data_IF_062832927311
#
_entry.id   IF_062832927311
#
_cell.length_a   1.000
_cell.length_b   1.000
_cell.length_c   1.000
_cell.angle_alpha   90.00
_cell.angle_beta   90.00
_cell.angle_gamma   90.00
#
_symmetry.space_group_name_H-M   'P 1'
#
loop_
_entity.id
_entity.type
_entity.pdbx_description
1 polymer ?
#
# COMPACT_ATOMS: atom_id res chain seq x y z
N UNK A 1 -28.07 10.57 -18.68
CA UNK A 1 -27.32 10.44 -17.50
C UNK A 1 -26.23 11.48 -17.70
N UNK A 2 -26.00 12.88 -17.35
CA UNK A 2 -25.32 14.45 -17.63
C UNK A 2 -23.82 13.36 -17.64
N UNK A 3 -22.83 13.97 -18.62
CA UNK A 3 -21.23 13.77 -18.54
C UNK A 3 -20.72 14.09 -17.79
N UNK A 4 -20.97 15.26 -16.94
CA UNK A 4 -20.35 15.94 -15.42
C UNK A 4 -20.89 14.94 -14.47
N UNK A 5 -22.17 14.28 -14.49
CA UNK A 5 -22.58 13.10 -13.14
C UNK A 5 -21.34 11.85 -13.51
N UNK A 6 -21.31 11.36 -14.67
CA UNK A 6 -20.11 10.53 -14.57
C UNK A 6 -19.01 10.53 -14.41
N UNK A 7 -18.41 11.61 -14.53
CA UNK A 7 -16.98 11.85 -13.49
C UNK A 7 -17.20 12.20 -12.75
N UNK A 8 -17.64 12.82 -11.79
CA UNK A 8 -17.94 13.00 -10.43
C UNK A 8 -17.82 11.45 -9.64
N UNK A 9 -18.61 10.71 -10.69
CA UNK A 9 -18.97 9.01 -10.17
C UNK A 9 -17.48 8.78 -10.23
N UNK A 10 -16.50 8.41 -11.38
CA UNK A 10 -15.39 8.04 -11.51
C UNK A 10 -14.44 8.95 -10.35
N UNK A 11 -14.12 9.82 -9.91
CA UNK A 11 -13.67 10.77 -8.96
C UNK A 11 -13.59 9.91 -7.95
N UNK A 12 -14.60 9.63 -7.61
CA UNK A 12 -15.17 9.24 -6.06
C UNK A 12 -14.70 7.84 -5.75
N UNK A 13 -14.78 7.25 -6.66
CA UNK A 13 -14.64 5.57 -7.22
C UNK A 13 -13.16 5.74 -7.21
N UNK A 14 -12.41 6.14 -7.35
CA UNK A 14 -10.61 6.63 -7.36
C UNK A 14 -10.34 6.47 -6.30
N UNK A 15 -11.14 8.34 -5.56
CA UNK A 15 -10.37 8.08 -4.11
C UNK A 15 -11.10 7.26 -2.88
N UNK A 16 -11.20 7.09 -3.10
CA UNK A 16 -11.99 5.73 -1.95
C UNK A 16 -11.06 4.15 -2.39
N UNK A 17 -11.16 3.82 -3.20
CA UNK A 17 -9.93 2.39 -3.60
C UNK A 17 -8.94 2.85 -3.58
N UNK A 18 -8.65 4.61 -3.88
CA UNK A 18 -6.81 4.86 -2.76
C UNK A 18 -6.99 4.91 -1.27
N UNK A 19 -8.28 5.33 -1.01
CA UNK A 19 -7.94 5.68 0.71
C UNK A 19 -7.99 3.81 1.33
N UNK A 20 -8.72 3.02 1.08
CA UNK A 20 -9.08 1.74 1.49
C UNK A 20 -7.63 0.65 0.86
N UNK A 21 -7.36 0.65 -0.12
CA UNK A 21 -7.00 -0.85 -0.72
C UNK A 21 -5.21 -0.46 -0.93
N UNK A 22 -4.87 -1.06 0.11
CA UNK A 22 -3.42 -1.29 0.47
C UNK A 22 -2.05 -1.32 -0.79
N UNK A 23 -2.43 -0.90 -2.25
CA UNK A 23 -1.40 -0.92 -3.30
C UNK A 23 -1.27 0.02 -3.72
N UNK A 24 -0.24 1.25 -2.47
CA UNK A 24 0.33 2.59 -2.89
C UNK A 24 1.34 2.38 -3.24
N UNK A 25 2.27 1.00 -3.00
CA UNK A 25 3.37 0.52 -2.68
C UNK A 25 3.86 -0.94 -2.75
N UNK A 26 4.50 -1.74 -3.61
CA UNK A 26 4.23 -3.23 -3.63
C UNK A 26 5.47 -3.53 -4.24
N UNK A 27 5.73 -4.88 -3.51
CA UNK A 27 6.88 -5.67 -4.12
C UNK A 27 6.96 -7.06 -3.81
N UNK A 28 6.88 -7.95 -4.24
CA UNK A 28 7.37 -9.42 -4.68
C UNK A 28 8.33 -9.79 -4.61
N UNK A 29 9.18 -11.31 -4.11
CA UNK A 29 9.98 -11.31 -4.49
C UNK A 29 10.08 -13.27 -4.22
N UNK A 30 10.48 -14.01 -4.51
CA UNK A 30 10.75 -15.04 -4.30
C UNK A 30 12.15 -15.69 -3.09
N UNK A 31 12.07 -16.23 -1.76
CA UNK A 31 12.83 -16.08 -0.64
C UNK A 31 12.49 -17.87 -0.21
N UNK A 32 13.61 -18.26 0.21
CA UNK A 32 14.67 -19.34 0.26
C UNK A 32 14.78 -19.61 1.69
N UNK A 33 13.53 -19.42 2.89
CA UNK A 33 13.75 -18.67 4.16
C UNK A 33 13.34 -20.50 5.06
N UNK A 34 13.97 -19.93 6.35
CA UNK A 34 13.49 -20.89 7.35
C UNK A 34 11.77 -20.61 7.70
N UNK A 35 11.24 -21.46 7.89
CA UNK A 35 9.60 -21.45 8.25
C UNK A 35 9.13 -20.97 9.47
N UNK A 36 9.37 -21.72 10.34
CA UNK A 36 9.00 -21.93 12.17
C UNK A 36 10.13 -21.93 12.90
N UNK A 37 10.20 -21.21 14.15
CA UNK A 37 10.98 -21.63 15.47
C UNK A 37 11.10 -22.99 15.19
N UNK A 38 12.07 -23.54 15.91
CA UNK A 38 12.91 -24.55 16.43
C UNK A 38 12.69 -26.12 15.33
N UNK A 39 12.44 -25.45 14.13
CA UNK A 39 12.78 -26.34 12.84
C UNK A 39 13.81 -25.99 11.73
N UNK A 40 14.15 -27.26 11.33
CA UNK A 40 15.08 -26.48 10.06
C UNK A 40 14.13 -27.13 8.86
N UNK A 41 12.93 -26.95 8.72
CA UNK A 41 12.37 -26.95 7.63
C UNK A 41 12.22 -25.59 7.07
N UNK A 42 12.99 -25.52 6.29
CA UNK A 42 12.30 -24.04 4.90
C UNK A 42 11.84 -24.64 3.94
N UNK A 43 11.14 -23.05 3.42
CA UNK A 43 10.55 -22.90 2.48
C UNK A 43 10.71 -22.01 1.42
N UNK A 44 10.27 -22.78 0.02
CA UNK A 44 10.76 -21.73 -1.07
C UNK A 44 9.12 -21.52 -1.41
N UNK A 45 9.13 -20.00 -1.37
CA UNK A 45 7.89 -18.66 -1.01
C UNK A 45 7.80 -17.90 -1.73
N UNK A 46 6.77 -17.57 -2.94
CA UNK A 46 6.70 -15.75 -2.61
C UNK A 46 6.63 -14.81 -1.45
N UNK A 47 7.22 -14.30 -1.20
CA UNK A 47 6.77 -13.30 -0.31
C UNK A 47 6.59 -11.67 -0.93
N UNK A 48 4.92 -11.27 -0.74
CA UNK A 48 4.80 -9.91 -1.02
C UNK A 48 4.85 -8.65 0.16
N UNK A 49 4.88 -8.22 -0.23
CA UNK A 49 4.46 -6.75 0.38
C UNK A 49 3.78 -5.37 0.05
N UNK A 50 2.40 -5.37 0.60
CA UNK A 50 1.53 -4.11 -0.09
C UNK A 50 1.20 -3.03 0.96
N UNK A 51 1.57 -2.23 0.42
CA UNK A 51 2.01 -1.06 1.36
C UNK A 51 0.46 0.25 1.13
N UNK A 52 -0.13 0.36 1.83
CA UNK A 52 -1.05 0.98 2.03
C UNK A 52 -0.87 1.93 2.70
N UNK A 53 -1.93 3.04 3.04
CA UNK A 53 -1.95 4.28 3.74
C UNK A 53 -1.81 4.42 5.76
N UNK A 54 -2.59 3.48 5.54
CA UNK A 54 -2.64 3.45 6.88
C UNK A 54 -2.87 1.27 7.27
N UNK A 55 -2.68 0.69 6.25
CA UNK A 55 -2.26 -0.78 6.55
C UNK A 55 -0.89 -1.24 5.20
N UNK A 56 -0.28 -2.04 5.96
CA UNK A 56 0.56 -3.11 5.13
C UNK A 56 -0.31 -4.45 4.50
N UNK A 57 -0.08 -5.56 3.69
CA UNK A 57 -0.58 -6.66 3.59
C UNK A 57 0.71 -7.33 2.98
N UNK A 58 1.33 -8.32 4.26
CA UNK A 58 2.25 -9.19 3.39
C UNK A 58 1.46 -10.59 3.67
N UNK A 59 1.98 -11.17 1.82
CA UNK A 59 1.68 -12.45 1.68
C UNK A 59 2.76 -13.35 1.41
N UNK A 60 2.59 -14.89 1.66
CA UNK A 60 3.72 -15.55 2.08
C UNK A 60 2.83 -16.56 1.04
N UNK A 61 3.26 -17.09 -0.46
CA UNK A 61 2.74 -18.47 -1.11
C UNK A 61 3.69 -19.14 -1.05
N UNK A 62 3.50 -20.17 -1.15
CA UNK A 62 4.34 -21.16 -1.12
C UNK A 62 4.43 -22.04 -2.66
N UNK A 63 5.82 -22.12 -3.35
CA UNK A 63 6.24 -22.04 -4.53
C UNK A 63 6.36 -23.96 -4.50
N UNK A 64 5.35 -24.40 -4.95
CA UNK A 64 5.82 -26.50 -4.58
C UNK A 64 6.11 -26.28 -6.43
N UNK A 65 6.06 -27.08 -7.06
CA UNK A 65 6.91 -27.56 -8.42
C UNK A 65 5.14 -28.72 -8.32
N UNK A 66 4.87 -28.75 -9.55
CA UNK A 66 3.38 -29.55 -10.23
C UNK A 66 3.73 -30.74 -9.63
N UNK A 67 5.38 -31.34 -9.41
CA UNK A 67 5.33 -32.78 -9.29
C UNK A 67 5.20 -33.71 -7.76
N UNK A 68 5.28 -32.99 -7.28
CA UNK A 68 5.41 -33.01 -5.61
C UNK A 68 4.31 -32.54 -5.29
N UNK A 69 3.45 -33.78 -5.06
CA UNK A 69 1.81 -33.13 -4.09
C UNK A 69 1.82 -33.79 -2.99
N UNK A 70 3.10 -34.16 -2.57
CA UNK A 70 2.89 -34.43 -0.59
C UNK A 70 3.92 -34.01 -0.04
N UNK A 71 4.58 -32.37 -0.73
CA UNK A 71 5.19 -31.45 0.08
C UNK A 71 4.45 -30.76 1.22
N UNK A 72 4.34 -30.34 2.67
CA UNK A 72 3.71 -30.11 3.76
C UNK A 72 2.99 -28.93 3.09
N UNK A 73 4.06 -28.03 2.44
CA UNK A 73 3.68 -26.86 2.06
C UNK A 73 2.54 -26.47 0.64
N UNK A 74 2.35 -27.67 0.42
CA UNK A 74 1.49 -27.78 -0.63
C UNK A 74 0.19 -26.34 -0.47
N UNK A 75 -0.38 -25.74 -1.16
CA UNK A 75 -0.93 -24.78 -0.89
C UNK A 75 -1.47 -23.66 -0.14
N UNK A 76 -0.21 -23.70 1.12
CA UNK A 76 -0.01 -22.88 1.78
C UNK A 76 -0.05 -21.25 1.64
N UNK A 77 -0.71 -20.19 1.98
CA UNK A 77 -0.61 -19.06 1.40
C UNK A 77 -1.34 -18.43 3.20
N UNK A 78 -0.25 -17.39 3.04
CA UNK A 78 -0.68 -16.17 4.40
C UNK A 78 -0.95 -15.30 3.81
N UNK A 79 -1.83 -14.23 4.46
CA UNK A 79 -2.09 -13.08 4.07
C UNK A 79 -2.44 -11.80 4.79
N UNK A 80 -1.23 -11.81 5.62
CA UNK A 80 -1.65 -10.93 7.58
C UNK A 80 -1.45 -9.42 6.87
N UNK A 81 -2.08 -8.94 7.70
CA UNK A 81 -2.44 -7.00 7.41
C UNK A 81 -2.19 -6.94 8.64
N UNK A 82 -1.59 -6.07 8.50
CA UNK A 82 -0.78 -5.16 10.14
C UNK A 82 -0.52 -3.52 9.86
N UNK A 83 -1.12 -2.64 11.01
CA UNK A 83 -1.48 -1.44 10.97
C UNK A 83 -0.52 -0.61 11.38
N UNK A 84 -0.31 0.43 10.09
CA UNK A 84 0.66 1.19 10.24
C UNK A 84 1.09 2.52 11.31
N UNK A 85 -0.45 3.05 11.14
CA UNK A 85 -1.16 4.24 11.73
C UNK A 85 -0.73 4.85 12.89
N UNK A 86 0.33 4.16 14.00
CA UNK A 86 0.70 4.68 15.34
C UNK A 86 1.96 3.60 15.55
N UNK A 87 2.74 4.50 16.39
CA UNK A 87 4.23 3.71 16.80
C UNK A 87 4.11 2.66 17.58
N UNK A 88 2.57 3.00 18.42
CA UNK A 88 2.52 2.18 19.43
C UNK A 88 1.92 0.85 19.09
N UNK A 89 1.09 1.19 17.73
CA UNK A 89 0.07 0.44 17.06
C UNK A 89 1.09 -0.46 16.41
N UNK A 90 2.60 -0.37 16.12
CA UNK A 90 3.18 -1.00 15.78
C UNK A 90 4.30 -1.97 16.24
N UNK A 91 4.16 -2.03 17.40
CA UNK A 91 5.07 -2.26 18.71
C UNK A 91 3.58 -3.75 18.68
N UNK A 92 2.65 -3.05 19.46
CA UNK A 92 1.88 -4.11 19.53
C UNK A 92 1.59 -5.21 18.54
N UNK A 93 1.22 -4.99 17.17
CA UNK A 93 1.13 -6.04 16.27
C UNK A 93 2.06 -6.59 15.61
N UNK A 94 3.67 -6.30 16.63
CA UNK A 94 4.78 -6.87 15.91
C UNK A 94 4.59 -8.22 17.38
N UNK A 95 4.38 -7.76 18.31
CA UNK A 95 4.23 -8.73 20.11
C UNK A 95 3.16 -9.91 19.77
N UNK A 96 1.94 -8.97 19.10
CA UNK A 96 0.67 -9.91 18.58
C UNK A 96 0.80 -11.00 17.44
N UNK A 97 1.62 -10.63 16.60
CA UNK A 97 2.07 -11.13 15.43
C UNK A 97 3.54 -12.34 16.45
N UNK A 98 4.08 -11.87 16.73
CA UNK A 98 4.82 -12.93 17.89
C UNK A 98 3.87 -14.22 18.64
N UNK A 99 3.32 -13.77 18.97
CA UNK A 99 2.45 -14.54 20.11
C UNK A 99 1.48 -15.71 19.02
N UNK A 100 1.17 -15.14 17.97
CA UNK A 100 0.21 -15.97 17.07
C UNK A 100 0.83 -17.61 16.18
N UNK A 101 2.38 -16.68 16.27
CA UNK A 101 3.39 -17.53 15.53
C UNK A 101 3.40 -17.72 14.17
N UNK A 102 3.46 -16.47 13.69
CA UNK A 102 3.80 -15.97 11.98
C UNK A 102 4.64 -17.12 11.84
N UNK A 103 4.96 -17.35 10.78
CA UNK A 103 6.06 -17.63 9.65
C UNK A 103 7.32 -16.50 9.52
N UNK A 104 8.60 -16.73 9.82
CA UNK A 104 9.57 -16.24 10.22
C UNK A 104 9.91 -14.93 8.95
N UNK A 105 9.40 -15.47 7.93
CA UNK A 105 9.83 -14.43 6.48
C UNK A 105 8.63 -13.02 7.36
N UNK A 106 7.43 -13.90 7.74
CA UNK A 106 6.51 -12.52 7.67
C UNK A 106 6.77 -11.60 9.02
N UNK A 107 7.56 -12.25 9.95
CA UNK A 107 7.59 -11.90 11.16
C UNK A 107 8.81 -11.38 10.23
N UNK A 108 10.04 -11.06 9.97
CA UNK A 108 11.18 -10.17 9.66
C UNK A 108 10.22 -8.88 8.84
N UNK A 109 9.31 -9.03 8.15
CA UNK A 109 9.04 -7.51 7.41
C UNK A 109 7.84 -6.83 8.66
N UNK A 110 8.00 -7.25 9.42
CA UNK A 110 6.95 -6.41 10.38
C UNK A 110 8.00 -5.91 11.43
N UNK A 111 8.83 -6.70 11.92
CA UNK A 111 9.72 -6.00 12.49
C UNK A 111 10.63 -5.05 11.57
N UNK A 112 10.98 -4.88 10.57
CA UNK A 112 11.55 -3.92 9.68
C UNK A 112 10.53 -2.60 9.34
N UNK A 113 9.60 -2.79 9.83
CA UNK A 113 8.55 -1.82 9.89
C UNK A 113 8.26 -1.44 10.97
N UNK A 114 8.69 -2.23 12.01
CA UNK A 114 8.58 -1.59 13.87
C UNK A 114 9.98 -0.94 14.23
N UNK A 115 10.85 -1.17 14.00
CA UNK A 115 12.05 -0.69 14.06
C UNK A 115 12.03 1.04 14.02
N UNK A 116 12.42 1.58 14.73
CA UNK A 116 12.83 3.13 14.16
C UNK A 116 14.26 3.12 15.10
N UNK A 117 15.23 2.86 15.10
CA UNK A 117 15.97 2.52 15.52
C UNK A 117 17.46 2.63 14.81
N UNK A 118 18.72 3.21 15.02
CA UNK A 118 20.09 2.51 14.35
C UNK A 118 20.12 2.90 12.67
N UNK A 119 19.54 3.92 12.46
CA UNK A 119 19.65 4.08 10.72
C UNK A 119 18.26 3.65 10.05
N UNK A 120 17.40 2.99 10.61
CA UNK A 120 16.42 2.21 10.01
C UNK A 120 14.94 2.98 10.25
N UNK A 121 14.45 3.95 9.44
CA UNK A 121 13.92 5.22 9.38
C UNK A 121 12.73 4.86 8.81
N UNK A 122 12.75 3.62 8.31
CA UNK A 122 11.85 3.26 6.87
C UNK A 122 10.59 3.34 7.33
N UNK A 123 10.10 2.73 8.67
CA UNK A 123 9.02 2.22 9.14
C UNK A 123 8.07 3.79 9.03
N UNK A 124 9.15 4.48 10.09
CA UNK A 124 8.43 5.76 10.74
C UNK A 124 8.38 6.79 9.11
N UNK A 125 9.17 6.50 8.32
CA UNK A 125 8.95 7.35 6.79
C UNK A 125 7.32 7.46 6.25
N UNK A 126 6.90 5.69 6.18
CA UNK A 126 6.29 5.28 5.62
C UNK A 126 5.11 5.25 6.39
N UNK A 127 4.80 5.77 7.60
CA UNK A 127 3.38 5.82 8.27
C UNK A 127 3.36 7.47 8.42
N UNK A 128 4.41 8.18 8.35
CA UNK A 128 4.57 9.85 7.82
C UNK A 128 3.56 9.88 6.73
N UNK A 129 4.23 9.57 5.78
CA UNK A 129 4.04 9.02 4.21
C UNK A 129 2.49 9.00 4.01
N UNK A 130 2.33 7.96 4.72
CA UNK A 130 0.73 7.43 4.69
C UNK A 130 -0.01 8.76 5.25
N UNK A 131 -0.19 8.97 6.57
CA UNK A 131 -0.90 9.72 7.17
C UNK A 131 -0.87 11.08 6.72
N UNK A 132 -0.02 12.02 5.63
CA UNK A 132 -0.36 13.05 5.07
C UNK A 132 -0.73 12.61 4.06
N UNK A 133 -0.88 11.88 2.81
CA UNK A 133 -1.41 11.53 2.02
C UNK A 133 -2.98 11.23 2.06
N UNK A 134 -3.21 10.41 3.45
CA UNK A 134 -4.33 10.34 3.91
C UNK A 134 -4.94 11.30 3.92
N UNK A 135 -4.91 12.49 4.83
CA UNK A 135 -5.27 13.53 4.99
C UNK A 135 -6.01 14.71 3.65
N UNK A 136 -4.77 14.61 2.82
CA UNK A 136 -5.25 15.37 1.54
C UNK A 136 -6.21 14.36 0.74
N UNK A 137 -6.09 13.35 1.17
CA UNK A 137 -7.10 12.26 -0.13
C UNK A 137 -8.64 12.55 0.86
N UNK A 138 -8.77 12.59 1.89
CA UNK A 138 -9.70 13.09 2.65
C UNK A 138 -10.38 15.06 2.71
N UNK A 139 -9.30 15.31 2.56
CA UNK A 139 -9.68 16.86 1.84
C UNK A 139 -9.85 17.00 0.79
N UNK A 140 -9.46 15.80 -0.42
CA UNK A 140 -10.08 16.09 -1.81
C UNK A 140 -11.74 15.47 -1.54
N UNK A 141 -11.74 14.66 -0.98
CA UNK A 141 -13.21 13.76 -1.11
C UNK A 141 -13.95 14.75 -0.21
N UNK A 142 -14.02 15.70 0.79
CA UNK A 142 -14.77 16.94 1.17
C UNK A 142 -14.58 17.63 -0.03
N UNK A 143 -13.78 18.45 -0.51
CA UNK A 143 -13.59 19.48 -2.10
C UNK A 143 -14.82 18.54 -2.82
N UNK A 144 -14.82 17.08 -3.46
CA UNK A 144 -15.26 16.45 -4.08
C UNK A 144 -17.13 16.70 -3.52
N UNK A 145 -17.05 16.17 -2.39
CA UNK A 145 -18.64 16.62 -2.40
C UNK A 145 -19.28 17.97 -2.28
N UNK A 146 -18.27 19.37 -1.97
CA UNK A 146 -18.94 20.17 -2.44
C UNK A 146 -18.90 20.58 -3.73
N UNK A 147 -18.38 20.02 -4.98
CA UNK A 147 -18.49 20.33 -6.28
C UNK A 147 -19.63 19.52 -6.52
N UNK A 148 -20.17 18.09 -5.93
CA UNK A 148 -21.13 17.62 -6.50
C UNK A 148 -22.70 18.13 -6.01
N UNK A 149 -22.28 18.78 -4.98
CA UNK A 149 -23.23 19.99 -4.45
C UNK A 149 -23.57 21.22 -5.14
N UNK A 150 -22.22 21.67 -5.67
CA UNK A 150 -22.29 22.95 -6.58
C UNK A 150 -23.37 22.26 -8.00
N UNK A 151 -23.22 20.74 -8.75
CA UNK A 151 -24.05 20.57 -9.84
C UNK A 151 -25.28 20.41 -9.48
N UNK A 152 -26.17 20.67 -8.29
CA UNK A 152 -27.24 20.44 -8.09
C UNK A 152 -27.88 21.75 -7.92
N UNK A 153 -27.11 22.78 -7.17
CA UNK A 153 -27.39 24.28 -6.69
C UNK A 153 -27.44 25.23 -8.07
N UNK A 154 -25.65 25.37 -8.44
CA UNK A 154 -25.07 26.28 -9.22
C UNK A 154 -24.18 25.61 -10.25
N UNK A 155 -24.37 24.80 -11.28
CA UNK A 155 -23.45 24.06 -12.05
C UNK A 155 -22.08 25.20 -13.06
N UNK A 156 -22.85 26.23 -12.64
CA UNK A 156 -21.72 27.09 -13.30
C UNK A 156 -20.03 27.40 -12.60
N UNK A 157 -20.31 26.85 -10.96
CA UNK A 157 -18.68 26.50 -10.18
C UNK A 157 -18.22 25.33 -10.60
N UNK A 158 -18.85 24.71 -11.25
CA UNK A 158 -18.56 22.82 -11.04
C UNK A 158 -16.81 22.69 -11.98
N UNK A 159 -16.52 23.40 -12.53
CA UNK A 159 -15.31 23.69 -13.31
C UNK A 159 -14.40 23.82 -12.58
N UNK A 160 -14.49 25.08 -11.71
CA UNK A 160 -13.42 25.60 -10.69
C UNK A 160 -13.44 24.52 -9.27
N UNK A 161 -14.17 24.12 -9.20
CA UNK A 161 -14.34 23.17 -8.02
C UNK A 161 -13.65 21.37 -8.52
N UNK A 162 -13.85 21.29 -9.73
CA UNK A 162 -13.50 19.96 -10.23
C UNK A 162 -11.81 20.41 -9.99
N UNK A 163 -11.33 21.07 -10.73
CA UNK A 163 -9.89 21.82 -10.63
C UNK A 163 -9.43 21.44 -9.51
N UNK A 164 -9.76 22.73 -8.37
CA UNK A 164 -9.19 22.14 -7.09
C UNK A 164 -9.22 20.92 -6.57
N UNK A 165 -10.64 19.57 -6.85
CA UNK A 165 -10.11 18.12 -6.44
C UNK A 165 -8.91 17.77 -6.93
N UNK A 166 -8.55 17.83 -8.29
CA UNK A 166 -7.60 17.66 -9.01
C UNK A 166 -6.36 17.99 -8.46
N UNK A 167 -6.10 19.53 -8.36
CA UNK A 167 -4.89 19.75 -7.56
C UNK A 167 -4.73 19.06 -6.09
N UNK A 168 -5.57 19.08 -5.31
CA UNK A 168 -5.20 18.32 -3.96
C UNK A 168 -5.26 17.27 -4.04
N UNK A 169 -5.85 16.00 -5.14
CA UNK A 169 -5.54 14.75 -5.43
C UNK A 169 -4.02 14.74 -6.24
N UNK A 170 -3.78 15.41 -7.07
CA UNK A 170 -2.27 15.42 -7.25
C UNK A 170 -0.87 16.22 -6.34
N UNK A 171 -1.20 16.91 -5.60
CA UNK A 171 -0.72 17.34 -4.42
C UNK A 171 -0.32 16.15 -3.28
N UNK A 172 -1.17 14.84 -3.28
CA UNK A 172 -1.26 13.96 -2.33
C UNK A 172 -0.30 13.21 -3.25
N UNK A 173 -0.31 12.55 -4.44
CA UNK A 173 0.49 11.49 -4.95
C UNK A 173 1.72 12.13 -4.92
N UNK A 174 1.90 13.42 -5.19
CA UNK A 174 3.54 14.38 -5.29
C UNK A 174 3.56 14.68 -3.05
N UNK A 175 3.23 14.28 -2.33
CA UNK A 175 3.22 14.25 -1.36
C UNK A 175 4.02 12.69 -0.73
N UNK A 176 2.80 11.99 -1.72
CA UNK A 176 3.75 10.62 -1.35
C UNK A 176 4.65 9.97 -2.05
N UNK A 177 5.25 10.90 -3.00
CA UNK A 177 6.17 10.12 -3.77
C UNK A 177 7.63 10.86 -3.00
N UNK A 178 7.56 12.15 -2.82
CA UNK A 178 8.49 12.75 -2.48
C UNK A 178 8.80 12.79 -0.63
N UNK A 179 7.48 12.12 -0.09
CA UNK A 179 8.27 11.36 1.68
C UNK A 179 8.23 10.00 1.10
N UNK A 180 8.18 9.02 0.32
CA UNK A 180 8.23 7.48 0.06
C UNK A 180 10.29 7.77 0.07
N UNK A 181 10.32 6.52 0.89
CA UNK A 181 12.14 5.95 1.28
C UNK A 181 12.37 5.24 0.03
N UNK A 182 13.32 6.44 -0.61
CA UNK A 182 14.05 5.59 -1.79
C UNK A 182 14.69 4.35 -1.83
N UNK A 183 15.06 3.74 -0.66
CA UNK A 183 15.71 2.55 -0.69
C UNK A 183 15.47 1.45 0.61
N UNK A 184 14.17 1.18 0.33
CA UNK A 184 13.71 -0.31 1.37
C UNK A 184 14.01 -1.69 0.58
N UNK A 185 15.22 -1.91 1.29
CA UNK A 185 15.53 -3.40 0.66
C UNK A 185 15.35 -4.01 2.09
N UNK A 186 14.84 -5.12 2.17
CA UNK A 186 14.58 -6.27 3.28
C UNK A 186 15.47 -7.48 2.82
N UNK A 187 16.50 -7.98 2.50
CA UNK A 187 17.24 -9.14 2.42
C UNK A 187 16.70 -10.25 2.47
N UNK A 188 16.43 -11.48 2.07
CA UNK A 188 16.26 -12.99 2.38
C UNK A 188 17.45 -13.66 1.51
N UNK A 189 17.12 -14.92 2.01
CA UNK A 189 18.16 -16.39 1.45
C UNK A 189 16.94 -16.08 -0.06
N UNK A 190 17.96 -16.80 -1.23
CA UNK A 190 17.14 -16.64 -2.11
C UNK A 190 18.00 -19.01 -2.61
N UNK A 191 16.68 -19.41 -3.76
CA UNK A 191 17.77 -20.68 -4.11
C UNK A 191 18.13 -20.38 -5.70
N UNK A 192 18.28 -19.07 -6.48
CA UNK A 192 18.79 -19.34 -7.40
C UNK A 192 20.22 -17.44 -7.18
N UNK A 193 19.80 -17.41 -6.20
CA UNK A 193 20.98 -16.55 -5.78
C UNK A 193 21.36 -16.17 -4.22
N UNK A 194 22.41 -15.66 -3.96
CA UNK A 194 22.79 -15.65 -2.72
C UNK A 194 22.28 -14.67 -1.63
N UNK A 195 21.68 -13.36 -2.11
CA UNK A 195 20.34 -12.37 -1.77
C UNK A 195 19.26 -12.38 -2.77
N UNK A 196 17.98 -12.38 -2.23
CA UNK A 196 17.13 -11.91 -2.43
C UNK A 196 16.88 -10.49 -2.19
N UNK A 197 16.39 -9.88 -3.01
CA UNK A 197 16.20 -8.38 -2.16
C UNK A 197 14.94 -7.98 -2.65
N UNK A 198 13.61 -7.56 -1.17
CA UNK A 198 11.84 -7.22 -1.53
C UNK A 198 12.71 -5.57 -1.79
N UNK A 199 12.26 -5.23 -2.94
CA UNK A 199 12.11 -3.92 -3.43
C UNK A 199 10.37 -3.75 -3.67
N UNK A 200 10.74 -2.67 -3.51
CA UNK A 200 9.45 -1.63 -3.32
C UNK A 200 8.91 -1.15 -4.82
N UNK A 201 8.07 -1.04 -5.39
CA UNK A 201 8.08 0.27 -6.23
C UNK A 201 6.40 0.51 -6.33
N UNK A 202 6.07 1.97 -6.95
CA UNK A 202 4.52 2.44 -7.03
C UNK A 202 3.33 1.31 -7.49
N UNK A 203 2.61 1.54 -7.19
CA UNK A 203 1.41 0.42 -7.44
C UNK A 203 0.30 0.91 -7.98
N UNK A 204 -0.96 0.33 -8.25
CA UNK A 204 -2.14 0.54 -8.82
C UNK A 204 -2.57 2.25 -8.42
N UNK A 205 -3.01 1.94 -6.98
CA UNK A 205 -3.49 3.41 -6.42
C UNK A 205 -2.97 4.72 -6.59
N UNK A 206 -1.69 4.20 -7.01
CA UNK A 206 -1.03 5.55 -6.68
C UNK A 206 -1.14 6.25 -8.16
N UNK A 207 -1.32 5.17 -9.44
CA UNK A 207 -1.61 5.58 -10.68
C UNK A 207 -2.72 6.01 -11.23
N UNK A 208 -3.92 5.07 -10.47
CA UNK A 208 -5.32 5.29 -10.51
C UNK A 208 -5.43 6.95 -9.86
N UNK A 209 -4.43 7.02 -9.05
CA UNK A 209 -5.33 8.35 -7.82
C UNK A 209 -4.35 9.58 -9.24
N UNK A 210 -3.04 9.08 -9.82
CA UNK A 210 -2.85 10.16 -10.42
C UNK A 210 -3.76 10.52 -11.97
N UNK A 211 -4.10 9.34 -12.59
CA UNK A 211 -5.01 9.67 -13.87
C UNK A 211 -5.94 10.16 -13.22
N UNK A 212 -6.90 10.22 -12.35
CA UNK A 212 -7.95 10.91 -11.67
C UNK A 212 -7.77 12.06 -11.72
N UNK A 213 -6.41 12.72 -10.89
CA UNK A 213 -6.43 13.99 -10.94
C UNK A 213 -5.84 14.90 -11.71
N UNK A 214 -5.53 14.20 -12.73
CA UNK A 214 -5.10 14.39 -14.12
C UNK A 214 -6.20 14.56 -14.77
N UNK A 215 -7.46 13.67 -15.10
CA UNK A 215 -8.47 13.59 -15.64
C UNK A 215 -9.37 15.08 -14.96
N UNK A 216 -9.45 15.10 -13.87
CA UNK A 216 -10.13 15.96 -13.35
C UNK A 216 -10.08 17.58 -13.45
N UNK A 217 -8.26 17.62 -13.68
CA UNK A 217 -7.91 19.60 -14.18
C UNK A 217 -8.22 19.34 -15.50
N UNK A 218 -8.46 18.27 -16.25
CA UNK A 218 -8.32 18.33 -17.79
C UNK A 218 -10.33 18.78 -17.83
N UNK A 219 -11.11 18.42 -17.65
CA UNK A 219 -12.09 18.50 -17.35
C UNK A 219 -12.83 20.02 -17.01
N UNK A 220 -12.33 20.27 -15.64
CA UNK A 220 -12.25 21.55 -15.10
C UNK A 220 -11.97 22.66 -15.70
N UNK A 221 -10.45 22.84 -16.72
CA UNK A 221 -10.38 23.02 -18.20
C UNK A 221 -11.38 23.75 -19.04
N UNK A 222 -11.61 22.76 -19.58
CA UNK A 222 -12.41 22.72 -20.54
C UNK A 222 -14.34 22.93 -20.35
#
# INVERSE_FOLDING_TARGET
>A
MDSKTVFASIDIDSISVSLYHPSWHEGEVRIYAPFRAFSSERIDAILGLKMGLKNANVTLKSVVPDDNKNHKFVGLKYNERVELLNRVSMEEEFEKSLRKGLPYPILKVIEYLSVDRGGFIWGRQYRLCGYYTYCLLWTAFGCWLIQVAMLCFVPRYFGTMACSVGIITLASDLLYAVCLPRYLQIPFPSVESPLAVLELHLSTCFYVTLAAGTFCNFIGFN
#
